data_IF_101905285217
#
_entry.id   IF_101905285217
#
_cell.length_a   1.000
_cell.length_b   1.000
_cell.length_c   1.000
_cell.angle_alpha   90.00
_cell.angle_beta   90.00
_cell.angle_gamma   90.00
#
_symmetry.space_group_name_H-M   'P 1'
#
loop_
_entity.id
_entity.type
_entity.pdbx_description
1 polymer ?
#
# COMPACT_ATOMS: atom_id res chain seq x y z
N UNK A 1 -14.37 -10.86 -3.87
CA UNK A 1 -13.65 -10.56 -2.36
C UNK A 1 -12.88 -9.07 -2.52
N UNK A 2 -13.23 -7.98 -2.57
CA UNK A 2 -12.78 -6.74 -2.63
C UNK A 2 -11.58 -5.21 -1.61
N UNK A 3 -10.74 -5.68 -2.11
CA UNK A 3 -9.56 -5.03 -1.60
C UNK A 3 -9.09 -3.82 -2.68
N UNK A 4 -8.56 -2.30 -1.58
CA UNK A 4 -8.25 -1.10 -2.79
C UNK A 4 -6.97 -0.99 -2.61
N UNK A 5 -6.21 -1.05 -3.93
CA UNK A 5 -5.12 -0.83 -4.23
C UNK A 5 -4.80 0.46 -5.33
N UNK A 6 -3.85 1.21 -4.43
CA UNK A 6 -3.35 2.66 -5.13
C UNK A 6 -1.90 2.84 -5.50
N UNK A 7 -1.65 3.04 -5.76
CA UNK A 7 -0.17 3.42 -7.00
C UNK A 7 0.49 4.93 -7.15
N UNK A 8 1.01 5.51 -5.90
CA UNK A 8 1.79 6.47 -5.96
C UNK A 8 2.98 6.98 -5.27
N UNK A 9 3.61 7.45 -6.05
CA UNK A 9 5.58 7.98 -5.62
C UNK A 9 5.71 8.96 -4.67
N UNK A 10 5.04 9.83 -4.78
CA UNK A 10 5.01 11.19 -3.55
C UNK A 10 3.99 10.61 -2.63
N UNK A 11 3.85 11.70 -1.50
CA UNK A 11 3.41 11.53 -0.19
C UNK A 11 1.93 11.92 -0.28
N UNK A 12 0.78 11.56 -1.34
CA UNK A 12 -0.68 11.40 -1.66
C UNK A 12 -0.99 10.30 -0.61
N UNK A 13 -0.51 8.91 -0.81
CA UNK A 13 -0.61 7.79 0.23
C UNK A 13 -1.86 8.03 1.24
N UNK A 14 -1.02 8.89 2.33
CA UNK A 14 -1.89 9.58 3.48
C UNK A 14 -3.33 10.38 2.91
N UNK A 15 -3.75 10.42 2.00
CA UNK A 15 -4.84 11.04 1.14
C UNK A 15 -5.72 10.04 0.78
N UNK A 16 -4.97 8.99 -0.05
CA UNK A 16 -5.52 7.70 -0.36
C UNK A 16 -5.95 6.87 1.01
N UNK A 17 -5.00 6.75 1.92
CA UNK A 17 -5.38 5.51 2.86
C UNK A 17 -6.82 6.37 3.60
N UNK A 18 -6.78 7.82 3.98
CA UNK A 18 -7.88 8.49 4.47
C UNK A 18 -9.06 8.18 3.79
N UNK A 19 -9.09 8.11 2.49
CA UNK A 19 -10.21 8.03 1.82
C UNK A 19 -10.78 6.72 1.57
N UNK A 20 -9.80 6.17 1.51
CA UNK A 20 -9.72 4.51 0.78
C UNK A 20 -10.01 3.47 1.90
N UNK A 21 -8.78 3.55 3.07
CA UNK A 21 -8.73 2.74 3.97
C UNK A 21 -10.00 2.73 4.76
N UNK A 22 -10.00 1.27 5.76
CA UNK A 22 -11.53 0.98 6.61
C UNK A 22 -11.12 1.73 7.81
N UNK A 23 -11.93 2.34 8.34
CA UNK A 23 -11.89 3.78 9.33
C UNK A 23 -11.77 2.74 10.85
N UNK A 24 -11.70 1.42 10.72
CA UNK A 24 -11.71 0.49 12.02
C UNK A 24 -10.15 0.13 11.79
N UNK A 25 -9.48 0.45 10.69
CA UNK A 25 -8.08 -0.50 10.38
C UNK A 25 -6.97 0.43 12.01
N UNK A 26 -6.87 -0.03 12.89
CA UNK A 26 -5.93 0.22 13.90
C UNK A 26 -4.66 -0.01 13.72
N UNK A 27 -4.09 -0.85 12.69
CA UNK A 27 -2.92 -1.67 12.42
C UNK A 27 -2.14 -1.26 11.21
N UNK A 28 -1.59 -0.78 10.87
CA UNK A 28 -0.51 -0.86 9.43
C UNK A 28 0.46 -1.62 9.43
N UNK A 29 0.86 -2.06 8.16
CA UNK A 29 1.89 -2.43 8.02
C UNK A 29 2.66 -2.22 6.69
N UNK A 30 3.99 -1.54 7.04
CA UNK A 30 5.22 -0.83 6.12
C UNK A 30 6.14 -2.04 5.11
N UNK A 31 6.00 -2.39 4.50
CA UNK A 31 7.61 -3.34 3.91
C UNK A 31 8.30 -2.53 2.76
N UNK A 32 9.66 -1.86 3.79
CA UNK A 32 10.17 -1.16 2.76
C UNK A 32 10.29 -0.27 3.91
N UNK A 33 11.87 -0.13 4.54
CA UNK A 33 12.60 0.73 5.47
C UNK A 33 13.43 2.04 4.62
N UNK A 34 13.53 2.29 3.67
CA UNK A 34 14.07 3.06 2.88
C UNK A 34 13.92 4.56 3.28
N UNK A 35 14.48 5.92 2.14
CA UNK A 35 14.20 7.03 2.86
C UNK A 35 13.18 7.45 2.89
N UNK A 36 12.35 7.11 1.16
CA UNK A 36 10.73 7.36 1.35
C UNK A 36 10.24 6.75 2.48
N UNK A 37 9.94 5.61 3.19
CA UNK A 37 9.34 4.87 4.33
C UNK A 37 9.07 6.29 5.77
N UNK A 38 9.88 6.88 5.90
CA UNK A 38 9.70 8.01 6.66
C UNK A 38 8.68 9.01 6.30
N UNK A 39 8.50 9.24 5.10
CA UNK A 39 7.56 10.40 4.83
C UNK A 39 5.67 9.52 5.16
N UNK A 40 6.36 8.19 4.35
CA UNK A 40 4.79 7.02 4.29
C UNK A 40 4.55 6.96 5.83
N UNK A 41 5.28 6.26 6.43
CA UNK A 41 4.82 6.10 7.81
C UNK A 41 4.23 7.52 8.90
N UNK A 42 4.72 8.76 8.66
CA UNK A 42 4.03 9.94 8.78
C UNK A 42 2.68 10.25 8.53
N UNK A 43 2.69 9.85 7.28
CA UNK A 43 1.57 10.05 6.28
C UNK A 43 0.31 9.09 7.03
N UNK A 44 0.82 7.79 7.25
CA UNK A 44 0.19 6.89 7.54
C UNK A 44 -0.35 7.33 8.90
N UNK A 45 0.02 7.51 10.02
CA UNK A 45 -0.53 7.91 11.14
C UNK A 45 -1.43 8.93 11.52
N UNK A 46 -0.74 9.93 10.39
CA UNK A 46 -2.10 10.96 10.33
C UNK A 46 -3.39 10.82 9.64
N UNK A 47 -3.56 10.19 8.57
CA UNK A 47 -4.29 9.67 7.79
C UNK A 47 -5.19 8.64 8.63
N UNK A 48 -4.91 7.76 9.71
CA UNK A 48 -5.57 7.10 10.11
C UNK A 48 -5.39 6.39 11.57
N UNK A 49 -6.46 6.60 12.78
CA UNK A 49 -6.64 6.69 14.02
C UNK A 49 -5.15 4.59 14.61
N UNK A 50 -4.19 5.07 14.15
CA UNK A 50 -3.32 3.90 14.34
C UNK A 50 -2.68 3.54 15.86
N UNK A 51 -2.69 2.41 16.21
CA UNK A 51 -1.99 2.11 17.44
C UNK A 51 -0.89 1.47 17.47
N UNK A 52 -0.47 1.07 16.10
CA UNK A 52 0.67 0.18 16.24
C UNK A 52 1.18 0.17 14.23
N UNK A 53 2.54 0.11 14.02
CA UNK A 53 2.92 0.28 12.38
C UNK A 53 3.84 -1.07 12.48
N UNK A 54 3.87 -2.05 12.09
CA UNK A 54 4.34 -3.22 11.40
C UNK A 54 5.42 -2.55 10.52
N UNK A 55 6.26 -3.09 10.43
CA UNK A 55 7.83 -2.56 9.79
C UNK A 55 8.47 -4.21 9.13
N UNK A 56 8.67 -4.33 8.03
CA UNK A 56 9.75 -5.19 7.76
C UNK A 56 10.40 -4.78 6.28
N UNK A 57 11.98 -4.87 6.22
CA UNK A 57 13.11 -4.79 4.96
C UNK A 57 13.76 -5.89 5.10
N UNK A 58 14.43 -6.07 3.73
CA UNK A 58 15.57 -6.92 3.90
C UNK A 58 16.77 -6.00 4.30
N UNK A 59 16.65 -5.31 5.19
CA UNK A 59 17.83 -4.56 5.52
C UNK A 59 18.21 -5.32 6.76
N UNK A 60 19.45 -4.58 7.22
CA UNK A 60 19.59 -5.54 8.72
C UNK A 60 19.08 -5.34 9.80
N UNK A 61 18.62 -6.19 10.49
CA UNK A 61 17.80 -5.72 11.55
C UNK A 61 17.90 -4.79 12.38
N UNK A 62 19.12 -4.68 12.80
CA UNK A 62 19.33 -3.29 13.12
C UNK A 62 19.16 -1.76 13.08
N UNK A 63 19.68 -1.75 11.63
CA UNK A 63 18.88 -0.49 10.90
C UNK A 63 17.20 -0.10 10.43
N UNK A 64 16.52 -1.62 10.53
CA UNK A 64 14.94 -1.91 11.17
C UNK A 64 14.80 -0.92 11.85
N UNK A 65 15.89 -1.75 13.60
CA UNK A 65 15.49 -1.36 14.71
C UNK A 65 15.37 0.07 14.64
N UNK A 66 16.42 0.78 14.23
CA UNK A 66 16.53 2.12 14.30
C UNK A 66 15.65 3.05 13.80
N UNK A 67 15.23 2.71 12.91
CA UNK A 67 13.86 3.97 12.32
C UNK A 67 12.71 3.11 12.80
N UNK A 68 12.54 1.83 13.30
CA UNK A 68 11.05 2.15 14.33
C UNK A 68 11.09 2.70 15.81
N UNK A 69 12.68 2.84 16.22
CA UNK A 69 12.60 3.68 17.41
C UNK A 69 12.51 4.58 17.22
N UNK A 70 13.27 5.73 16.33
CA UNK A 70 13.10 6.76 15.59
C UNK A 70 11.75 7.46 15.41
N UNK A 71 11.26 6.59 14.94
CA UNK A 71 9.31 6.79 14.20
C UNK A 71 8.32 6.74 15.46
N UNK A 72 9.23 5.50 16.18
CA UNK A 72 8.01 5.63 17.28
C UNK A 72 7.80 6.97 18.45
N UNK A 73 8.74 7.43 18.45
CA UNK A 73 9.26 8.59 18.84
C UNK A 73 8.36 9.40 18.42
N UNK A 74 8.93 10.21 17.26
CA UNK A 74 8.33 10.91 16.35
C UNK A 74 6.87 11.18 16.26
N UNK A 75 6.40 9.81 16.29
CA UNK A 75 4.79 10.01 15.67
C UNK A 75 4.02 9.26 17.40
N UNK A 76 4.38 9.22 18.09
CA UNK A 76 3.96 8.81 19.58
C UNK A 76 3.28 6.99 19.43
N UNK A 77 3.58 6.11 18.04
CA UNK A 77 2.66 5.12 17.82
C UNK A 77 3.91 4.14 17.68
N UNK A 78 3.34 3.29 18.12
CA UNK A 78 4.22 1.58 18.89
C UNK A 78 4.43 1.32 16.83
N UNK A 79 5.86 1.41 16.86
CA UNK A 79 6.50 0.90 15.47
C UNK A 79 7.52 -0.39 16.01
N UNK A 80 7.33 -1.67 15.90
CA UNK A 80 7.27 -2.76 15.59
C UNK A 80 7.95 -3.12 14.27
N UNK A 81 9.04 -4.31 14.78
CA UNK A 81 9.58 -4.82 13.27
C UNK A 81 8.19 -6.18 13.05
N UNK A 82 8.24 -6.86 12.11
CA UNK A 82 8.00 -8.43 11.76
C UNK A 82 9.14 -9.03 10.80
N UNK A 83 8.59 -10.26 11.46
CA UNK A 83 9.92 -11.12 10.87
C UNK A 83 9.66 -11.38 9.35
N UNK A 84 8.97 -11.11 8.62
CA UNK A 84 8.67 -11.58 7.69
C UNK A 84 7.53 -10.64 6.81
N UNK A 85 7.40 -10.44 5.40
CA UNK A 85 6.03 -10.00 5.09
C UNK A 85 5.13 -10.57 5.16
N UNK A 86 5.71 -12.09 4.88
CA UNK A 86 4.14 -13.14 5.40
C UNK A 86 3.65 -12.89 6.28
N UNK A 87 4.51 -12.89 7.66
CA UNK A 87 4.11 -13.11 8.79
C UNK A 87 3.16 -11.45 9.12
N UNK A 88 3.54 -10.67 8.25
CA UNK A 88 3.38 -9.15 8.43
C UNK A 88 1.83 -8.59 7.64
N UNK A 89 1.53 -9.31 6.46
CA UNK A 89 0.67 -8.60 5.91
C UNK A 89 -0.59 -9.46 6.30
N UNK A 90 -0.82 -10.71 6.71
CA UNK A 90 -2.10 -11.31 7.50
C UNK A 90 -2.31 -10.43 8.72
N UNK A 91 -1.68 -9.60 9.33
CA UNK A 91 -2.17 -9.11 10.55
C UNK A 91 -2.93 -7.64 10.76
N UNK A 92 -2.92 -6.94 9.27
CA UNK A 92 -2.96 -5.85 8.93
C UNK A 92 -4.03 -5.20 8.01
N UNK A 93 -4.89 -4.53 7.77
CA UNK A 93 -5.52 -4.00 7.01
C UNK A 93 -5.37 -2.86 6.02
N UNK A 94 -3.94 -2.03 6.49
CA UNK A 94 -3.14 -0.74 5.67
C UNK A 94 -1.95 -2.09 5.32
N UNK A 95 -1.47 -1.79 4.14
CA UNK A 95 0.02 -1.76 3.39
C UNK A 95 0.08 -1.03 2.89
N UNK A 96 1.45 -0.53 3.02
CA UNK A 96 2.36 0.41 2.07
C UNK A 96 3.63 -0.44 1.65
N UNK A 97 4.00 -0.70 0.60
CA UNK A 97 5.03 -1.05 -0.28
C UNK A 97 5.94 -0.28 -0.65
N UNK A 98 6.71 -0.45 -0.11
CA UNK A 98 7.74 1.24 -0.46
C UNK A 98 9.14 0.47 -0.57
N UNK A 99 9.45 -0.58 -1.54
CA UNK A 99 10.91 -1.31 -1.69
C UNK A 99 11.58 -1.02 -2.87
N UNK A 100 12.74 -1.39 -3.23
CA UNK A 100 13.64 -1.55 -4.32
C UNK A 100 13.05 -3.14 -5.13
N UNK A 101 12.10 -3.91 -4.88
CA UNK A 101 12.03 -5.27 -5.52
C UNK A 101 11.87 -5.02 -6.72
N UNK A 102 12.29 -5.94 -7.95
CA UNK A 102 11.90 -5.86 -8.77
C UNK A 102 10.91 -6.75 -9.39
N UNK A 103 10.63 -7.64 -8.50
CA UNK A 103 9.89 -9.16 -8.20
C UNK A 103 8.70 -8.97 -7.30
N UNK A 104 7.41 -9.82 -7.28
CA UNK A 104 6.74 -9.92 -6.30
C UNK A 104 7.38 -10.38 -4.83
N UNK A 105 6.93 -9.70 -4.00
CA UNK A 105 7.34 -9.23 -2.66
C UNK A 105 6.09 -10.06 -1.75
N UNK A 106 4.97 -9.97 -2.41
CA UNK A 106 3.60 -9.90 -1.54
C UNK A 106 2.99 -11.35 -2.29
N UNK A 107 2.50 -11.95 -1.62
CA UNK A 107 1.42 -13.25 -2.63
C UNK A 107 0.34 -12.71 -2.31
N UNK A 108 -1.08 -12.86 -2.72
CA UNK A 108 -2.54 -12.36 -3.38
C UNK A 108 -3.25 -13.60 -1.69
N UNK A 109 -2.98 -14.55 -1.56
CA UNK A 109 -2.99 -15.25 -0.53
C UNK A 109 -3.38 -14.69 0.63
N UNK A 110 -2.03 -13.74 1.00
CA UNK A 110 -1.82 -13.28 2.10
C UNK A 110 -2.79 -12.46 2.92
N UNK A 111 -3.15 -11.45 1.98
CA UNK A 111 -4.12 -10.37 1.85
C UNK A 111 -5.37 -10.47 2.91
N UNK A 112 -6.12 -9.73 3.52
CA UNK A 112 -7.48 -9.78 4.53
C UNK A 112 -8.70 -9.30 3.63
N UNK A 113 -9.70 -9.50 3.22
CA UNK A 113 -11.01 -8.99 2.68
C UNK A 113 -10.84 -7.74 3.36
N UNK A 114 -10.78 -5.95 2.30
CA UNK A 114 -10.81 -5.09 2.30
C UNK A 114 -9.29 -4.49 3.03
N UNK A 115 -8.18 -5.14 2.99
CA UNK A 115 -7.11 -4.38 2.90
C UNK A 115 -6.97 -3.55 2.31
N UNK A 116 -6.43 -2.13 2.40
CA UNK A 116 -5.88 -1.08 1.30
C UNK A 116 -4.47 -1.41 1.29
N UNK A 117 -4.02 -0.73 -0.31
CA UNK A 117 -2.91 -1.40 -0.11
C UNK A 117 -2.05 0.02 -1.00
N UNK A 118 -1.08 0.95 -0.36
CA UNK A 118 -0.35 1.46 -1.34
C UNK A 118 0.96 1.31 -1.73
N UNK A 119 1.01 1.12 -3.48
CA UNK A 119 2.31 0.34 -3.85
C UNK A 119 2.86 2.07 -4.44
N UNK A 120 4.32 1.67 -4.19
CA UNK A 120 4.90 2.75 -3.87
C UNK A 120 6.13 2.33 -4.95
N UNK A 121 6.86 1.18 -4.25
CA UNK A 121 8.09 1.07 -4.91
C UNK A 121 8.20 0.74 -7.01
N UNK A 122 7.01 -0.01 -7.04
CA UNK A 122 6.66 0.22 -8.53
C UNK A 122 6.82 1.35 -9.17
N UNK A 123 8.17 1.90 -9.45
CA UNK A 123 7.89 3.48 -10.58
C UNK A 123 8.57 3.07 -11.98
N UNK A 124 9.16 1.74 -12.27
CA UNK A 124 9.72 1.81 -13.41
C UNK A 124 8.84 0.63 -14.37
N UNK A 125 8.83 0.51 -15.44
CA UNK A 125 8.54 0.02 -16.37
C UNK A 125 9.09 -1.80 -16.22
N UNK A 126 8.00 -2.78 -16.00
CA UNK A 126 8.63 -4.20 -15.85
C UNK A 126 9.35 -4.25 -14.00
N UNK A 127 9.31 -3.24 -13.51
CA UNK A 127 9.56 -3.51 -11.89
C UNK A 127 7.74 -3.33 -11.05
N UNK A 128 7.69 -4.80 -10.40
CA UNK A 128 6.94 -4.81 -9.46
C UNK A 128 6.91 -5.57 -7.84
N UNK A 129 6.10 -4.88 -7.01
CA UNK A 129 5.77 -5.64 -5.68
C UNK A 129 5.17 -6.84 -5.50
N UNK A 130 4.08 -6.14 -6.22
CA UNK A 130 2.26 -7.41 -6.16
C UNK A 130 3.07 -8.26 -7.20
N UNK A 131 1.86 -9.48 -6.74
CA UNK A 131 2.06 -10.42 -7.82
C UNK A 131 0.21 -9.84 -8.55
N UNK A 132 0.77 -10.91 -9.85
CA UNK A 132 -0.84 -10.50 -10.94
C UNK A 132 -2.04 -11.08 -10.14
N UNK A 133 -2.26 -11.89 -9.20
CA UNK A 133 -3.46 -12.18 -8.70
C UNK A 133 -4.06 -10.91 -7.77
N UNK A 134 -3.23 -10.21 -7.35
CA UNK A 134 -3.45 -9.14 -6.25
C UNK A 134 -4.17 -8.24 -7.11
N UNK A 135 -3.61 -7.53 -8.26
CA UNK A 135 -3.81 -6.87 -9.32
C UNK A 135 -5.48 -7.30 -9.47
N UNK A 136 -5.62 -8.54 -9.93
CA UNK A 136 -6.33 -8.96 -10.61
C UNK A 136 -8.28 -9.43 -9.51
N UNK A 137 -7.56 -9.47 -8.08
CA UNK A 137 -8.06 -9.45 -7.52
C UNK A 137 -8.99 -7.97 -6.55
N UNK A 138 -8.36 -6.75 -6.69
CA UNK A 138 -8.28 -5.51 -6.33
C UNK A 138 -9.27 -4.61 -7.16
N UNK A 139 -9.81 -3.78 -6.11
CA UNK A 139 -10.07 -2.32 -6.88
C UNK A 139 -8.67 -1.52 -7.09
N UNK A 140 -8.15 -0.95 -8.37
CA UNK A 140 -7.05 -0.19 -8.36
C UNK A 140 -8.15 1.45 -8.57
N UNK A 141 -6.86 2.03 -7.89
CA UNK A 141 -6.89 3.74 -7.95
C UNK A 141 -5.60 4.09 -8.11
N UNK A 142 -5.97 4.94 -9.10
CA UNK A 142 -4.41 5.17 -10.15
C UNK A 142 -4.44 6.50 -9.62
N UNK A 143 -2.92 7.02 -9.61
CA UNK A 143 -3.05 8.64 -9.99
C UNK A 143 -3.56 9.76 -11.03
N UNK A 144 -4.66 10.67 -10.91
CA UNK A 144 -5.21 10.98 -12.05
C UNK A 144 -4.59 11.76 -13.82
N UNK A 145 -3.08 10.89 -13.60
CA UNK A 145 -2.42 11.10 -15.32
C UNK A 145 -2.29 9.71 -16.19
N UNK A 146 -2.61 9.60 -17.03
CA UNK A 146 -2.75 8.41 -17.83
C UNK A 146 -0.88 7.95 -18.09
N UNK A 147 0.14 8.31 -17.38
CA UNK A 147 0.79 7.83 -17.33
C UNK A 147 1.25 6.44 -16.61
N UNK A 148 0.77 6.44 -15.65
CA UNK A 148 0.94 4.84 -14.44
C UNK A 148 1.14 3.63 -15.32
N UNK A 149 -0.10 3.66 -16.39
CA UNK A 149 -0.52 2.34 -16.94
C UNK A 149 1.12 2.10 -17.71
N UNK A 150 2.43 2.77 -18.27
CA UNK A 150 3.06 2.76 -19.07
C UNK A 150 4.46 2.78 -17.94
N UNK A 151 4.45 3.24 -16.49
CA UNK A 151 5.28 3.38 -15.52
C UNK A 151 5.18 2.33 -14.04
N UNK A 152 4.03 2.13 -13.44
CA UNK A 152 3.74 0.86 -12.63
C UNK A 152 3.90 -0.15 -12.84
N UNK A 153 4.93 -1.31 -13.06
CA UNK A 153 4.58 -2.49 -13.56
C UNK A 153 3.58 -3.61 -12.36
N UNK A 154 2.97 -3.02 -11.26
CA UNK A 154 2.30 -3.50 -10.54
C UNK A 154 0.75 -3.50 -11.30
N UNK A 155 0.38 -2.72 -12.14
CA UNK A 155 -0.63 -2.64 -13.06
C UNK A 155 -0.29 -2.57 -14.62
N UNK A 156 0.87 -2.19 -14.91
CA UNK A 156 1.48 -2.50 -16.46
C UNK A 156 0.76 -4.51 -16.43
N UNK A 157 1.98 -5.22 -15.76
CA UNK A 157 2.13 -6.29 -16.13
C UNK A 157 0.79 -7.28 -15.81
N UNK A 158 -0.12 -7.02 -15.23
CA UNK A 158 -1.34 -7.67 -15.33
C UNK A 158 -1.99 -7.45 -16.31
N UNK A 159 -2.33 -6.65 -16.59
CA UNK A 159 -2.58 -5.43 -18.10
C UNK A 159 -2.37 -6.36 -19.15
N UNK A 160 -0.72 -6.51 -19.49
CA UNK A 160 0.11 -7.15 -20.51
C UNK A 160 -0.26 -8.40 -20.68
N UNK A 161 -0.56 -9.19 -19.30
CA UNK A 161 -0.87 -10.57 -19.23
C UNK A 161 -2.03 -11.14 -19.65
N UNK A 162 -2.76 -10.17 -19.51
CA UNK A 162 -4.65 -10.21 -19.55
C UNK A 162 -5.40 -10.85 -18.16
N UNK A 163 -4.96 -10.79 -17.15
CA UNK A 163 -5.60 -11.35 -16.07
C UNK A 163 -6.14 -9.87 -15.63
N UNK A 164 -5.92 -8.59 -15.76
CA UNK A 164 -6.34 -7.31 -15.42
C UNK A 164 -7.11 -6.89 -16.77
N UNK A 165 -7.97 -5.81 -17.16
CA UNK A 165 -8.43 -4.82 -18.00
C UNK A 165 -7.73 -3.64 -17.57
N UNK A 166 -7.34 -2.92 -18.13
CA UNK A 166 -7.42 -1.57 -18.07
C UNK A 166 -8.96 -0.99 -17.90
N UNK A 167 -9.70 -1.07 -18.46
CA UNK A 167 -11.29 -0.85 -18.25
C UNK A 167 -11.76 -1.04 -17.21
N UNK A 168 -10.95 -2.26 -16.12
CA UNK A 168 -11.62 -2.26 -14.69
C UNK A 168 -10.73 -1.56 -13.61
N UNK A 169 -10.21 -0.45 -13.86
CA UNK A 169 -9.57 0.42 -13.01
C UNK A 169 -10.98 1.14 -12.41
N UNK A 170 -10.62 1.15 -11.33
CA UNK A 170 -11.85 1.74 -10.60
C UNK A 170 -12.22 3.43 -10.67
N UNK A 171 -11.19 3.86 -10.85
CA UNK A 171 -11.25 5.54 -11.14
C UNK A 171 -9.43 5.92 -10.60
N UNK A 172 -9.82 7.41 -10.33
CA UNK A 172 -8.48 8.26 -10.16
C UNK A 172 -8.83 8.71 -8.61
N UNK A 173 -7.48 8.71 -7.77
CA UNK A 173 -8.16 9.42 -6.28
C UNK A 173 -8.96 10.76 -5.96
N UNK A 174 -8.65 11.84 -7.50
CA UNK A 174 -9.03 12.77 -7.47
C UNK A 174 -10.43 12.88 -7.57
N UNK A 175 -11.15 11.57 -7.88
CA UNK A 175 -12.72 11.39 -8.80
C UNK A 175 -13.34 11.03 -6.71
N UNK A 176 -12.06 10.20 -6.34
CA UNK A 176 -12.95 9.65 -4.67
C UNK A 176 -13.11 10.88 -3.85
N UNK A 177 -11.68 12.18 -3.81
CA UNK A 177 -12.06 12.86 -2.95
C UNK A 177 -12.74 13.71 -3.45
N UNK A 178 -13.07 14.49 -4.66
CA UNK A 178 -14.55 14.83 -4.72
C UNK A 178 -16.05 14.14 -5.09
N UNK A 179 -15.99 13.05 -4.61
CA UNK A 179 -17.07 12.29 -4.06
C UNK A 179 -18.12 11.75 -5.50
N UNK A 180 -17.14 11.82 -6.74
CA UNK A 180 -17.57 10.80 -8.58
C UNK A 180 -17.39 9.51 -8.14
N UNK A 181 -16.80 9.00 -7.35
CA UNK A 181 -16.49 7.73 -7.40
C UNK A 181 -16.24 6.96 -5.86
N UNK A 182 -17.20 6.04 -5.36
CA UNK A 182 -17.61 5.65 -4.64
C UNK A 182 -16.29 5.46 -3.67
N UNK A 183 -15.21 5.86 -3.15
CA UNK A 183 -14.00 4.93 -2.69
C UNK A 183 -14.28 3.49 -1.52
N UNK A 184 -13.49 2.48 -1.18
CA UNK A 184 -14.35 1.14 -0.43
C UNK A 184 -14.39 1.47 1.03
N UNK A 185 -15.38 2.24 0.94
CA UNK A 185 -16.23 2.28 2.46
C UNK A 185 -16.94 0.91 2.93
N UNK A 186 -16.31 0.59 3.38
CA UNK A 186 -16.89 -1.22 3.99
C UNK A 186 -17.54 -0.41 5.78
N UNK A 187 -18.49 0.57 5.52
CA UNK A 187 -19.41 0.44 6.83
C UNK A 187 -19.78 -0.71 7.03
N UNK A 188 -19.32 -1.52 7.89
CA UNK A 188 -20.47 -2.47 8.94
C UNK A 188 -21.66 -1.18 9.71
N UNK A 189 -22.62 -1.36 9.24
CA UNK A 189 -23.63 -0.79 9.78
C UNK A 189 -24.00 -2.13 10.86
#
# INVERSE_FOLDING_TARGET
MAYSLEFEQELPNGVATRHLARKDSRVAGVIGTGVMARGQVMALVEAAELEKVLIYSRSDKSAQRSFADEFSEITGVDISLAESAESLVPRVRIVTLITSATEPIVNSSWWKPGTHINGVGSHAPGIRELDTATGANGKGYLRSDAGLLEEAGDIQIPVEEGVYRSDDIHGDLGSVINGKIAGVRTTRR
#
